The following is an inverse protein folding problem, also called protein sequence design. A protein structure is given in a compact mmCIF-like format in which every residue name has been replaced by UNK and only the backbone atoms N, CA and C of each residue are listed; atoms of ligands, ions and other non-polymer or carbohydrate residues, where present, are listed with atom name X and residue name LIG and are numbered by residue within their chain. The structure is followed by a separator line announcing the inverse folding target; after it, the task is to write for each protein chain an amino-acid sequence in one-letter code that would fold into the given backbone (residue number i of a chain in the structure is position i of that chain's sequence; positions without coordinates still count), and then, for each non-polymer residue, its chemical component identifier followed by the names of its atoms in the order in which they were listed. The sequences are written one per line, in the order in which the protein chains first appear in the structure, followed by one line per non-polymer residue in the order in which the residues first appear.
data_IF_393974387471
#
_entry.id   IF_393974387471
#
_cell.length_a   1.000
_cell.length_b   1.000
_cell.length_c   1.000
_cell.angle_alpha   90.00
_cell.angle_beta   90.00
_cell.angle_gamma   90.00
#
_symmetry.space_group_name_H-M   'P 1'
#
loop_
_entity.id
_entity.type
_entity.pdbx_description
1 polymer ?
#
# COMPACT_ATOMS: atom_id res chain seq x y z
N UNK A 1 5.13 -7.90 -26.21
CA UNK A 1 6.47 -8.08 -25.54
C UNK A 1 7.19 -9.51 -26.42
N UNK A 2 8.33 -9.11 -27.95
CA UNK A 2 8.24 -10.08 -28.84
C UNK A 2 9.58 -10.97 -28.04
N UNK A 3 9.72 -12.49 -28.30
CA UNK A 3 11.15 -13.12 -28.21
C UNK A 3 11.76 -12.29 -28.87
N UNK A 4 12.35 -11.54 -29.66
CA UNK A 4 13.39 -10.99 -30.63
C UNK A 4 13.71 -9.97 -29.28
N UNK A 5 12.66 -9.06 -29.02
CA UNK A 5 13.05 -7.86 -28.10
C UNK A 5 13.68 -8.38 -26.85
N UNK A 6 13.60 -9.67 -26.22
CA UNK A 6 14.14 -10.19 -25.03
C UNK A 6 15.87 -11.01 -25.14
N UNK A 7 15.37 -11.06 -26.41
CA UNK A 7 17.17 -11.69 -27.14
C UNK A 7 18.08 -10.29 -26.71
N UNK A 8 17.43 -9.20 -27.36
CA UNK A 8 17.96 -8.05 -27.50
C UNK A 8 18.12 -7.67 -26.44
N UNK A 9 17.37 -7.49 -25.01
CA UNK A 9 18.22 -6.75 -24.25
C UNK A 9 18.69 -7.97 -23.16
N UNK A 10 18.68 -8.96 -23.30
CA UNK A 10 19.68 -9.90 -22.63
C UNK A 10 21.43 -9.72 -23.47
N UNK A 11 21.39 -9.64 -24.89
CA UNK A 11 22.39 -9.60 -25.27
C UNK A 11 23.22 -7.38 -24.66
N UNK A 12 22.10 -6.97 -24.45
CA UNK A 12 22.33 -5.38 -24.36
C UNK A 12 22.93 -5.75 -22.52
N UNK A 13 22.31 -6.81 -21.87
CA UNK A 13 22.69 -6.62 -20.28
C UNK A 13 23.95 -7.36 -20.17
N UNK A 14 24.46 -8.52 -21.47
CA UNK A 14 26.01 -9.12 -21.31
C UNK A 14 27.03 -7.75 -21.99
N UNK A 15 26.34 -6.96 -22.58
CA UNK A 15 27.56 -5.74 -23.21
C UNK A 15 27.68 -4.81 -22.51
N UNK A 16 27.21 -4.92 -20.90
CA UNK A 16 27.54 -3.61 -20.02
C UNK A 16 28.83 -3.72 -20.26
N UNK A 17 29.92 -3.38 -20.68
CA UNK A 17 31.28 -3.37 -20.84
C UNK A 17 31.68 -2.77 -21.77
N UNK A 18 30.71 -2.69 -22.60
CA UNK A 18 31.75 -2.14 -24.28
C UNK A 18 30.98 -1.11 -24.41
N UNK A 19 31.49 -0.11 -24.30
CA UNK A 19 30.31 1.07 -24.58
C UNK A 19 29.67 1.32 -26.08
N UNK A 20 30.16 1.19 -26.73
CA UNK A 20 30.04 1.36 -28.31
C UNK A 20 28.79 0.11 -28.59
N UNK A 21 29.06 -1.31 -28.28
CA UNK A 21 28.15 -2.34 -28.51
C UNK A 21 26.71 -1.76 -27.77
N UNK A 22 26.87 -1.54 -26.44
CA UNK A 22 25.76 -1.52 -25.81
C UNK A 22 24.77 -0.43 -26.19
N UNK A 23 25.10 0.87 -26.84
CA UNK A 23 24.81 1.87 -27.60
C UNK A 23 23.81 1.30 -28.70
N UNK A 24 24.90 0.44 -29.43
CA UNK A 24 24.07 -0.06 -30.42
C UNK A 24 23.21 -0.95 -30.54
N UNK A 25 22.98 -1.74 -29.39
CA UNK A 25 22.02 -2.55 -29.39
C UNK A 25 20.61 -2.20 -28.10
N UNK A 26 21.07 -1.10 -27.38
CA UNK A 26 20.49 -0.28 -26.97
C UNK A 26 19.29 0.75 -27.65
N UNK A 27 19.70 1.28 -28.76
CA UNK A 27 19.12 1.80 -29.96
C UNK A 27 18.05 0.91 -30.63
N UNK A 28 18.63 -0.22 -31.02
CA UNK A 28 18.00 -1.49 -31.55
C UNK A 28 16.86 -1.83 -30.87
N UNK A 29 17.25 -1.88 -29.51
CA UNK A 29 15.82 -2.41 -28.61
C UNK A 29 15.41 -1.30 -28.27
N UNK A 30 15.40 -0.24 -28.23
CA UNK A 30 14.67 0.62 -28.05
C UNK A 30 13.11 0.80 -29.51
N UNK A 31 14.26 0.92 -30.92
CA UNK A 31 13.38 0.53 -31.91
C UNK A 31 12.17 -0.88 -32.28
N UNK A 32 12.95 -1.19 -31.61
CA UNK A 32 11.67 -2.68 -32.13
C UNK A 32 10.70 -2.57 -31.14
N UNK A 33 10.80 -1.74 -29.73
CA UNK A 33 9.83 -1.79 -28.61
C UNK A 33 8.57 -0.71 -29.27
N UNK A 34 9.39 0.24 -30.03
CA UNK A 34 8.86 1.23 -30.25
C UNK A 34 7.59 0.97 -31.42
N UNK A 35 8.38 0.19 -32.77
CA UNK A 35 7.54 -0.79 -33.67
C UNK A 35 6.27 -2.01 -32.99
N UNK A 36 7.01 -2.56 -31.77
CA UNK A 36 6.12 -3.93 -31.19
C UNK A 36 4.89 -2.52 -30.56
N UNK A 37 5.18 -1.34 -30.40
CA UNK A 37 3.83 -0.88 -29.48
C UNK A 37 3.31 -0.32 -30.61
N UNK A 38 3.69 0.39 -31.57
CA UNK A 38 2.71 0.50 -33.18
C UNK A 38 2.12 -0.27 -33.53
N UNK A 39 2.80 -1.47 -33.43
CA UNK A 39 2.06 -2.65 -34.19
C UNK A 39 0.46 -3.22 -33.42
N UNK A 40 0.98 -2.96 -32.07
CA UNK A 40 -0.20 -3.68 -30.97
C UNK A 40 -1.21 -1.99 -30.78
N UNK A 41 -1.00 -1.70 -31.10
CA UNK A 41 -1.85 -0.02 -30.90
C UNK A 41 -2.47 -0.08 -31.75
N UNK A 42 -2.04 -0.35 -33.23
CA UNK A 42 -2.83 -0.27 -34.45
C UNK A 42 -3.89 -1.46 -34.45
N UNK A 43 -3.95 -2.57 -34.16
CA UNK A 43 -4.25 -3.41 -33.74
C UNK A 43 -5.85 -3.52 -32.79
N UNK A 44 -5.48 -2.57 -31.54
CA UNK A 44 -6.14 -2.07 -30.26
C UNK A 44 -7.22 -1.18 -31.32
N UNK A 45 -6.41 -0.48 -32.18
CA UNK A 45 -7.24 0.76 -32.76
C UNK A 45 -8.64 -0.02 -33.64
N UNK A 46 -8.03 -1.02 -34.10
CA UNK A 46 -8.88 -1.66 -35.00
C UNK A 46 -9.75 -2.60 -34.78
N UNK A 47 -9.94 -3.42 -33.84
CA UNK A 47 -10.66 -4.05 -32.17
C UNK A 47 -11.73 -2.93 -31.97
N UNK A 48 -11.46 -1.78 -31.53
CA UNK A 48 -12.39 -0.93 -30.95
C UNK A 48 -13.37 -0.41 -32.14
N UNK A 49 -12.49 -0.04 -33.36
CA UNK A 49 -13.89 0.20 -34.39
C UNK A 49 -14.44 -0.80 -34.42
N UNK A 50 -14.26 -2.15 -34.59
CA UNK A 50 -15.32 -3.21 -34.79
C UNK A 50 -16.24 -3.15 -33.82
N UNK A 51 -16.27 -2.69 -32.59
CA UNK A 51 -17.18 -2.63 -31.71
C UNK A 51 -18.38 -1.56 -31.33
N UNK A 52 -18.41 -0.57 -32.33
CA UNK A 52 -18.67 0.81 -33.00
C UNK A 52 -19.97 0.47 -32.99
N UNK A 53 -20.32 -0.45 -33.85
CA UNK A 53 -21.98 -0.83 -34.41
C UNK A 53 -22.01 -1.66 -33.35
N UNK A 54 -21.53 -2.50 -32.72
CA UNK A 54 -22.09 -4.06 -32.21
C UNK A 54 -22.19 -3.80 -30.66
N UNK A 55 -21.23 -3.32 -29.81
CA UNK A 55 -21.15 -3.43 -28.41
C UNK A 55 -20.55 -1.52 -27.89
N UNK A 56 -21.48 -0.38 -27.99
CA UNK A 56 -20.63 0.88 -27.70
C UNK A 56 -20.28 0.81 -26.13
N UNK A 57 -20.69 0.10 -25.32
CA UNK A 57 -20.37 0.34 -23.77
C UNK A 57 -18.78 -0.38 -23.96
N UNK A 58 -18.99 -1.59 -24.79
CA UNK A 58 -17.54 -2.24 -25.00
C UNK A 58 -16.47 -1.51 -25.36
N UNK A 59 -16.66 -0.52 -26.40
CA UNK A 59 -16.11 0.15 -27.06
C UNK A 59 -15.31 1.12 -26.42
N UNK A 60 -16.66 1.91 -25.48
CA UNK A 60 -15.92 2.96 -24.39
C UNK A 60 -14.68 2.44 -23.20
N UNK A 61 -15.77 1.35 -22.67
CA UNK A 61 -14.19 0.33 -21.67
C UNK A 61 -13.04 0.37 -22.25
N UNK A 62 -12.64 0.06 -23.43
CA UNK A 62 -12.13 -0.41 -24.54
C UNK A 62 -10.84 0.83 -24.45
N UNK A 63 -11.53 2.15 -24.78
CA UNK A 63 -10.84 3.48 -25.12
C UNK A 63 -10.79 4.08 -23.52
N UNK A 64 -11.35 3.78 -22.60
CA UNK A 64 -10.61 4.17 -21.10
C UNK A 64 -9.46 3.44 -20.72
N UNK A 65 -9.65 1.93 -20.96
CA UNK A 65 -8.69 1.49 -20.63
C UNK A 65 -7.23 1.82 -21.47
N UNK A 66 -7.52 2.12 -22.13
CA UNK A 66 -6.45 2.78 -23.43
C UNK A 66 -5.70 4.07 -22.60
N UNK A 67 -6.53 5.03 -22.65
CA UNK A 67 -6.57 6.22 -21.79
C UNK A 67 -6.14 6.45 -20.49
N UNK A 68 -6.65 5.43 -19.52
CA UNK A 68 -6.12 5.84 -17.98
C UNK A 68 -4.44 5.55 -17.97
N UNK A 69 -4.06 6.27 -18.13
CA UNK A 69 -2.52 6.54 -17.54
C UNK A 69 -3.00 5.25 -15.98
N UNK A 70 -2.77 3.73 -16.46
CA UNK A 70 -2.50 2.92 -14.94
C UNK A 70 -1.23 3.85 -14.26
N UNK A 71 -1.99 3.96 -12.70
CA UNK A 71 -0.52 4.74 -11.84
C UNK A 71 0.50 3.25 -11.99
N UNK A 72 1.84 3.74 -12.09
CA UNK A 72 2.56 2.82 -12.75
C UNK A 72 2.81 2.29 -10.61
N UNK A 73 1.83 0.78 -11.20
CA UNK A 73 2.31 -0.22 -9.75
C UNK A 73 4.02 0.03 -9.81
N UNK A 74 3.58 0.84 -8.23
CA UNK A 74 5.46 0.66 -7.82
C UNK A 74 6.03 -0.56 -8.41
N UNK A 75 7.32 -0.52 -9.57
CA UNK A 75 7.77 -1.66 -9.81
C UNK A 75 8.12 -2.63 -8.78
N UNK A 76 7.90 -3.75 -8.46
CA UNK A 76 8.07 -4.39 -7.61
C UNK A 76 9.36 -4.42 -7.28
N UNK A 77 9.96 -3.91 -6.67
CA UNK A 77 11.30 -3.34 -6.54
C UNK A 77 11.82 -2.85 -5.05
N UNK A 78 12.50 -3.50 -4.47
CA UNK A 78 12.67 -3.07 -3.09
C UNK A 78 14.42 -3.35 -3.15
N UNK A 79 14.94 -2.06 -1.94
CA UNK A 79 16.24 -1.51 -1.69
C UNK A 79 16.81 -2.78 -0.71
N UNK A 80 18.09 -3.42 -1.08
CA UNK A 80 18.26 -4.48 0.13
C UNK A 80 19.27 -3.38 0.95
N UNK A 81 19.72 -3.97 2.06
CA UNK A 81 20.56 -3.28 2.72
C UNK A 81 21.68 -2.68 2.30
N UNK A 82 22.98 -3.48 1.36
CA UNK A 82 24.07 -3.14 0.74
C UNK A 82 23.18 -2.02 0.02
N UNK A 83 22.25 -1.78 -0.38
CA UNK A 83 21.73 -0.68 -1.51
C UNK A 83 21.93 -1.19 -2.81
N UNK A 84 21.33 -2.54 -3.17
CA UNK A 84 21.08 -3.30 -4.19
C UNK A 84 19.85 -3.03 -4.46
N UNK A 85 19.52 -2.65 -5.74
CA UNK A 85 18.04 -3.41 -6.42
C UNK A 85 17.47 -4.92 -6.29
N UNK A 86 16.68 -5.12 -5.55
CA UNK A 86 15.72 -6.62 -5.60
C UNK A 86 14.88 -6.64 -6.52
N UNK A 87 14.46 -7.14 -7.54
CA UNK A 87 13.44 -7.22 -8.36
C UNK A 87 12.57 -8.74 -8.23
N UNK A 88 13.52 -9.84 -7.39
CA UNK A 88 12.85 -11.04 -7.32
C UNK A 88 12.16 -11.37 -6.07
N UNK A 89 10.53 -11.89 -6.31
CA UNK A 89 9.54 -12.09 -5.08
C UNK A 89 10.19 -12.71 -4.16
N UNK A 90 10.85 -13.41 -4.11
CA UNK A 90 11.24 -14.26 -2.85
C UNK A 90 12.06 -13.42 -1.88
N UNK A 91 13.42 -12.87 -2.79
CA UNK A 91 14.59 -11.68 -1.96
C UNK A 91 13.44 -10.79 -1.58
N UNK A 92 12.09 -10.36 -2.10
CA UNK A 92 11.76 -8.92 -1.55
C UNK A 92 10.85 -9.69 -0.25
N UNK A 93 10.46 -10.35 -0.43
CA UNK A 93 9.62 -11.08 1.04
C UNK A 93 10.58 -11.31 2.18
N UNK A 94 11.89 -11.85 1.81
CA UNK A 94 13.17 -12.11 3.03
C UNK A 94 13.46 -10.55 3.30
N UNK A 95 13.90 -9.94 2.59
CA UNK A 95 14.13 -8.20 3.15
C UNK A 95 13.15 -8.09 3.53
N UNK A 96 12.05 -8.12 3.62
CA UNK A 96 10.80 -7.57 4.25
C UNK A 96 10.85 -8.28 5.94
N UNK A 97 11.22 -9.45 5.96
CA UNK A 97 11.19 -10.15 7.04
C UNK A 97 12.35 -9.71 7.96
N UNK A 98 13.47 -9.46 7.40
CA UNK A 98 14.45 -9.24 8.20
C UNK A 98 14.51 -7.27 8.73
N UNK A 99 13.82 -6.78 7.94
CA UNK A 99 13.76 -5.06 8.08
C UNK A 99 12.40 -5.21 9.62
N UNK A 100 11.58 -6.63 9.34
CA UNK A 100 10.56 -6.45 10.47
C UNK A 100 11.34 -6.55 11.75
N UNK A 101 11.90 -7.76 11.51
CA UNK A 101 13.26 -8.16 12.42
C UNK A 101 13.36 -7.29 13.64
N UNK A 102 14.75 -6.41 12.42
CA UNK A 102 15.06 -5.15 13.51
C UNK A 102 14.83 -4.40 13.96
N UNK A 103 13.47 -3.96 13.21
CA UNK A 103 12.23 -2.67 13.50
C UNK A 103 11.78 -3.03 15.18
N UNK A 104 11.75 -4.16 15.64
CA UNK A 104 10.84 -4.81 16.67
C UNK A 104 11.63 -5.48 17.16
N UNK A 105 13.15 -5.61 17.23
CA UNK A 105 13.62 -5.99 18.15
C UNK A 105 14.58 -5.17 19.27
N UNK A 106 13.62 -5.52 20.40
CA UNK A 106 13.32 -4.42 21.64
C UNK A 106 14.44 -5.15 22.51
N UNK A 107 15.13 -4.58 22.82
CA UNK A 107 16.18 -4.96 23.98
C UNK A 107 16.03 -3.99 24.96
N UNK A 108 15.02 -3.63 25.13
CA UNK A 108 14.14 -3.11 26.48
C UNK A 108 14.29 -4.08 27.68
N UNK A 109 15.01 -4.11 28.88
CA UNK A 109 15.18 -5.17 29.93
C UNK A 109 13.91 -5.02 30.07
N UNK A 110 12.98 -6.51 31.04
CA UNK A 110 11.75 -6.44 31.17
C UNK A 110 11.18 -5.40 32.23
N UNK A 111 10.40 -4.80 32.50
CA UNK A 111 10.06 -3.11 33.07
C UNK A 111 9.89 -4.17 34.25
N UNK A 112 10.70 -4.10 35.23
CA UNK A 112 10.58 -5.20 36.22
C UNK A 112 9.19 -4.63 36.97
N UNK A 113 7.71 -5.02 37.30
CA UNK A 113 6.69 -4.71 37.38
C UNK A 113 7.13 -3.67 39.14
N UNK A 114 7.10 -2.80 39.21
CA UNK A 114 7.56 -2.04 40.59
C UNK A 114 5.74 -2.49 41.32
N UNK A 115 6.15 -3.76 41.94
CA UNK A 115 5.28 -3.97 43.48
C UNK A 115 5.04 -2.98 44.11
N UNK A 116 4.76 -1.70 44.00
CA UNK A 116 4.32 -0.34 44.74
C UNK A 116 3.29 -0.84 45.34
N UNK A 117 2.65 -0.35 46.37
CA UNK A 117 1.65 -0.33 46.67
C UNK A 117 0.83 0.46 45.84
N UNK A 118 0.04 0.38 45.35
CA UNK A 118 -1.21 1.00 44.25
C UNK A 118 -2.27 1.11 45.15
N UNK A 119 -2.24 1.14 46.12
CA UNK A 119 -3.26 1.81 47.30
C UNK A 119 -3.42 3.06 47.34
N UNK A 120 -4.24 3.52 46.25
CA UNK A 120 -4.44 5.56 46.27
C UNK A 120 -5.74 5.47 47.34
N UNK A 121 -5.78 7.13 47.69
CA UNK A 121 -6.88 7.24 48.33
C UNK A 121 -8.39 6.15 47.50
N UNK A 122 -9.61 6.28 47.97
CA UNK A 122 -10.31 6.05 47.89
C UNK A 122 -11.21 6.48 47.16
N UNK A 123 -11.87 6.20 45.72
CA UNK A 123 -12.66 7.21 44.75
C UNK A 123 -13.81 7.83 45.45
N UNK A 124 -13.55 9.16 45.25
CA UNK A 124 -14.51 9.93 45.84
C UNK A 124 -16.21 10.06 44.57
N UNK A 125 -17.61 10.36 45.40
CA UNK A 125 -18.38 10.00 44.17
C UNK A 125 -18.15 11.71 43.55
N UNK A 126 -17.47 12.50 44.19
CA UNK A 126 -17.21 13.72 43.10
C UNK A 126 -16.46 14.04 41.86
N UNK A 127 -15.50 12.71 42.14
CA UNK A 127 -14.48 12.45 41.07
C UNK A 127 -15.25 11.79 40.40
N UNK A 128 -15.62 10.60 40.23
CA UNK A 128 -17.19 9.89 39.65
C UNK A 128 -18.02 11.10 38.91
N UNK A 129 -18.97 12.09 39.66
CA UNK A 129 -19.90 12.89 38.74
C UNK A 129 -18.89 13.99 38.02
N UNK A 130 -17.98 14.04 38.24
CA UNK A 130 -16.64 15.31 37.01
C UNK A 130 -16.28 14.59 35.81
N UNK A 131 -15.93 13.26 36.68
CA UNK A 131 -15.80 12.14 34.91
C UNK A 131 -16.65 12.09 34.26
N UNK A 132 -18.07 11.86 34.36
CA UNK A 132 -19.28 11.72 33.80
C UNK A 132 -19.42 12.88 33.12
N UNK A 133 -19.57 13.92 33.62
CA UNK A 133 -19.78 15.06 33.35
C UNK A 133 -18.84 15.67 32.14
N UNK A 134 -17.95 15.85 32.39
CA UNK A 134 -16.48 15.36 31.61
C UNK A 134 -16.81 14.66 29.90
N UNK A 135 -17.50 13.55 30.08
CA UNK A 135 -17.88 12.76 28.60
C UNK A 135 -18.35 13.56 27.79
N UNK A 136 -17.72 13.51 26.40
CA UNK A 136 -18.49 13.94 25.43
C UNK A 136 -19.49 13.50 24.50
N UNK A 137 -20.66 14.28 24.63
CA UNK A 137 -22.03 13.74 23.67
C UNK A 137 -21.34 13.57 22.17
N UNK A 138 -22.09 12.28 21.81
CA UNK A 138 -22.32 12.10 20.08
C UNK A 138 -21.12 11.08 19.98
N UNK A 139 -20.11 10.37 21.23
CA UNK A 139 -19.42 9.68 20.41
C UNK A 139 -19.57 8.14 19.81
N UNK A 140 -18.99 7.55 19.24
CA UNK A 140 -19.67 6.12 19.28
C UNK A 140 -19.43 5.03 20.30
N UNK A 141 -20.44 4.32 20.74
CA UNK A 141 -20.51 3.19 21.58
C UNK A 141 -19.34 2.28 21.57
N UNK A 142 -18.82 1.66 22.70
CA UNK A 142 -18.14 0.63 22.69
C UNK A 142 -19.06 -0.95 22.49
N UNK A 143 -18.13 -1.68 22.55
CA UNK A 143 -18.84 -2.95 22.46
C UNK A 143 -19.93 -3.80 23.35
N UNK A 144 -19.93 -3.01 24.71
CA UNK A 144 -21.19 -2.75 25.20
C UNK A 144 -22.55 -2.03 25.26
N UNK A 145 -22.41 -1.11 24.01
CA UNK A 145 -23.38 -0.55 22.95
C UNK A 145 -24.09 0.28 24.03
N UNK A 146 -22.96 1.26 25.22
CA UNK A 146 -23.98 1.87 26.15
C UNK A 146 -23.30 3.59 25.80
N UNK A 147 -24.13 4.63 25.27
CA UNK A 147 -23.59 5.53 25.02
C UNK A 147 -23.54 6.42 25.99
N UNK A 148 -22.81 7.53 25.93
CA UNK A 148 -22.22 8.67 27.50
C UNK A 148 -23.39 9.46 27.42
N UNK A 149 -24.39 9.52 27.07
CA UNK A 149 -25.49 10.30 26.94
C UNK A 149 -26.29 9.60 27.99
N UNK A 150 -26.59 8.21 27.89
CA UNK A 150 -27.29 7.11 28.66
C UNK A 150 -26.72 7.25 29.96
N UNK A 151 -25.44 7.00 30.08
CA UNK A 151 -24.72 7.44 31.55
C UNK A 151 -24.96 8.62 32.12
N UNK A 152 -24.61 9.48 31.32
CA UNK A 152 -25.43 11.02 32.32
C UNK A 152 -26.33 11.48 32.56
N UNK A 153 -27.43 10.56 31.75
CA UNK A 153 -29.09 10.58 32.33
C UNK A 153 -28.74 9.99 33.47
N UNK A 154 -28.63 8.69 33.86
CA UNK A 154 -28.45 7.96 34.86
C UNK A 154 -28.11 8.75 35.99
N UNK A 155 -27.03 9.15 35.85
CA UNK A 155 -25.92 9.62 36.94
C UNK A 155 -27.01 10.72 37.31
N UNK A 156 -27.50 11.96 36.70
CA UNK A 156 -28.69 13.27 37.10
C UNK A 156 -29.56 12.55 37.62
N UNK A 157 -30.94 11.33 36.95
CA UNK A 157 -31.59 10.90 37.87
C UNK A 157 -31.49 10.58 39.38
N UNK A 158 -29.81 9.64 39.46
CA UNK A 158 -29.46 9.34 40.73
C UNK A 158 -29.22 10.61 41.73
N UNK A 159 -28.94 12.21 41.80
CA UNK A 159 -28.88 13.18 42.32
C UNK A 159 -30.58 13.17 42.78
N UNK A 160 -30.97 13.14 42.24
CA UNK A 160 -32.62 13.56 42.22
C UNK A 160 -33.46 13.06 43.78
N UNK A 161 -32.21 12.23 44.20
CA UNK A 161 -33.05 11.27 45.65
C UNK A 161 -32.25 11.57 46.45
#
# INVERSE_FOLDING_TARGET
MTEDILNLMDKRRKAKGEQKEYKSIHRKVRRKCEEAKEVWLNEKCREIDTFQRQAPNTMYRNVEELMVKKKASSTGCLKAKNGEIIMEKDKILERWSEYIKELFDDERKEIEVVKGNFAGPPILKDEVRTATWKMKNGKGTGPDNIAAEQIKALSNLASIK
#
